data_IF_450684847686
#
_entry.id   IF_450684847686
#
_cell.length_a   1.000
_cell.length_b   1.000
_cell.length_c   1.000
_cell.angle_alpha   90.00
_cell.angle_beta   90.00
_cell.angle_gamma   90.00
#
_symmetry.space_group_name_H-M   'P 1'
#
loop_
_entity.id
_entity.type
_entity.pdbx_description
1 polymer ?
#
# COMPACT_ATOMS: atom_id res chain seq x y z
N UNK A 1 11.12 22.28 -17.82
CA UNK A 1 10.13 21.60 -16.75
C UNK A 1 10.13 20.10 -17.45
N UNK A 2 10.72 19.28 -16.69
CA UNK A 2 11.04 18.04 -16.89
C UNK A 2 9.24 17.14 -16.59
N UNK A 3 8.66 16.75 -17.32
CA UNK A 3 7.55 16.33 -16.77
C UNK A 3 8.35 14.58 -16.62
N UNK A 4 8.68 14.44 -14.80
CA UNK A 4 8.66 13.25 -14.27
C UNK A 4 7.77 12.02 -15.07
N UNK A 5 8.20 10.89 -15.24
CA UNK A 5 7.75 9.90 -16.31
C UNK A 5 6.30 9.28 -15.74
N UNK A 6 5.55 9.28 -16.57
CA UNK A 6 4.47 8.29 -16.41
C UNK A 6 4.46 7.13 -15.73
N UNK A 7 4.38 7.27 -14.41
CA UNK A 7 4.20 5.68 -13.77
C UNK A 7 2.68 5.14 -14.34
N UNK A 8 2.41 5.26 -15.61
CA UNK A 8 1.66 3.81 -15.72
C UNK A 8 1.74 2.86 -15.69
N UNK A 9 1.71 1.98 -13.89
CA UNK A 9 1.52 0.66 -13.75
C UNK A 9 0.53 0.61 -12.79
N UNK A 10 -0.42 0.47 -13.41
CA UNK A 10 -2.18 0.71 -12.60
C UNK A 10 -2.66 -0.26 -11.44
N UNK A 11 -1.26 -0.91 -11.07
CA UNK A 11 -1.25 -1.84 -10.25
C UNK A 11 -0.51 -1.21 -8.64
N UNK A 12 -0.76 -0.80 -7.47
CA UNK A 12 -0.28 0.04 -6.77
C UNK A 12 0.27 -1.53 -6.12
N UNK A 13 1.86 -0.86 -5.71
CA UNK A 13 2.88 -1.55 -5.45
C UNK A 13 3.03 -1.79 -4.07
N UNK A 14 3.36 -2.77 -3.30
CA UNK A 14 3.25 -3.15 -2.14
C UNK A 14 3.86 -2.10 -1.26
N UNK A 15 4.83 -1.59 -1.50
CA UNK A 15 5.73 -0.27 -1.06
C UNK A 15 4.89 0.93 -0.61
N UNK A 16 3.94 0.94 -1.90
CA UNK A 16 3.39 2.45 -2.21
C UNK A 16 2.06 1.65 -0.51
N UNK A 17 1.43 0.71 -0.65
CA UNK A 17 0.56 0.17 0.31
C UNK A 17 0.75 -0.34 1.31
N UNK A 18 1.97 -0.36 1.65
CA UNK A 18 2.78 -0.69 3.24
C UNK A 18 3.24 0.87 3.73
N UNK A 19 3.22 2.29 3.30
CA UNK A 19 3.28 3.49 3.39
C UNK A 19 2.19 4.05 4.16
N UNK A 20 0.52 3.69 3.24
CA UNK A 20 -0.70 3.82 3.42
C UNK A 20 -0.97 3.26 4.71
N UNK A 21 -0.30 1.85 5.10
CA UNK A 21 -0.51 1.07 6.19
C UNK A 21 -0.30 2.17 7.69
N UNK A 22 1.37 2.38 7.34
CA UNK A 22 2.09 3.41 8.21
C UNK A 22 1.52 4.75 8.91
N UNK A 23 0.80 5.64 7.49
CA UNK A 23 0.38 6.74 7.52
C UNK A 23 -0.83 6.90 7.97
N UNK A 24 -1.88 5.33 7.96
CA UNK A 24 -2.86 5.21 8.68
C UNK A 24 -2.60 5.26 10.37
N UNK A 25 -1.66 4.37 10.96
CA UNK A 25 -1.43 3.88 11.68
C UNK A 25 -0.72 5.51 13.02
N UNK A 26 0.18 6.38 12.21
CA UNK A 26 0.54 7.56 12.90
C UNK A 26 -0.86 8.72 12.88
N UNK A 27 -1.89 8.65 12.39
CA UNK A 27 -3.04 9.23 11.92
C UNK A 27 -3.96 9.33 13.58
N UNK A 28 -4.02 7.47 13.70
CA UNK A 28 -4.64 7.05 14.26
C UNK A 28 -4.04 6.94 15.75
N UNK A 29 -2.86 7.60 15.96
CA UNK A 29 -1.92 7.84 17.39
C UNK A 29 -1.60 6.65 17.92
N UNK A 30 -1.41 5.46 17.36
CA UNK A 30 -1.49 4.57 17.75
C UNK A 30 -2.51 3.18 18.21
N UNK A 31 -3.47 3.89 18.31
CA UNK A 31 -4.56 2.79 18.13
C UNK A 31 -6.03 2.72 17.27
N UNK A 32 -6.00 1.89 16.34
CA UNK A 32 -6.86 2.09 15.21
C UNK A 32 -8.38 2.04 15.81
N UNK A 33 -9.27 3.17 15.39
CA UNK A 33 -10.65 2.83 15.77
C UNK A 33 -11.23 1.93 14.40
N UNK A 34 -12.74 1.68 14.75
CA UNK A 34 -13.10 0.68 14.08
C UNK A 34 -13.33 0.89 12.78
N UNK A 35 -13.37 1.84 12.19
CA UNK A 35 -13.74 3.09 10.79
C UNK A 35 -12.23 2.74 10.36
N UNK A 36 -10.79 2.94 10.80
CA UNK A 36 -9.38 2.89 10.74
C UNK A 36 -9.52 1.53 10.42
N UNK A 37 -9.73 0.28 11.23
CA UNK A 37 -9.56 -0.95 11.46
C UNK A 37 -10.04 -1.92 9.94
N UNK A 38 -11.43 -1.19 9.68
CA UNK A 38 -11.80 -1.74 8.43
C UNK A 38 -10.40 -1.24 7.05
N UNK A 39 -9.84 -0.05 7.35
CA UNK A 39 -9.34 0.03 6.00
C UNK A 39 -7.94 -0.53 6.11
N UNK A 40 -7.66 -0.58 7.69
CA UNK A 40 -6.72 -1.35 7.70
C UNK A 40 -6.31 -3.22 6.88
N UNK A 41 -7.64 -3.44 7.20
CA UNK A 41 -8.25 -4.77 6.81
C UNK A 41 -7.96 -4.76 5.44
N UNK A 42 -8.45 -4.04 4.46
CA UNK A 42 -8.15 -3.85 3.19
C UNK A 42 -7.04 -3.36 2.47
N UNK A 43 -6.68 -2.15 3.37
CA UNK A 43 -4.86 -2.20 2.96
C UNK A 43 -4.13 -3.25 3.17
N UNK A 44 -3.99 -4.27 3.89
CA UNK A 44 -3.76 -4.97 4.17
C UNK A 44 -3.62 -6.89 2.73
N UNK A 45 -4.86 -6.47 2.50
CA UNK A 45 -5.45 -7.86 1.37
C UNK A 45 -4.81 -7.05 0.19
N UNK A 46 -4.96 -6.11 -0.07
CA UNK A 46 -4.14 -5.25 -1.14
C UNK A 46 -2.42 -5.11 -1.13
N UNK A 47 -1.85 -5.07 -0.25
CA UNK A 47 -0.64 -5.44 0.23
C UNK A 47 0.07 -7.00 -0.29
N UNK A 48 -0.95 -8.14 0.68
CA UNK A 48 -0.70 -9.49 -0.09
C UNK A 48 -0.87 -9.53 -1.51
N UNK A 49 -1.76 -8.64 -2.13
CA UNK A 49 -1.51 -8.78 -3.56
C UNK A 49 -0.67 -8.67 -4.29
N UNK A 50 0.03 -7.75 -4.04
CA UNK A 50 0.83 -6.39 -4.66
C UNK A 50 1.93 -7.39 -3.97
N UNK A 51 2.29 -8.33 -2.82
CA UNK A 51 3.39 -8.71 -2.57
C UNK A 51 3.62 -10.19 -3.32
N UNK A 52 2.50 -10.83 -3.15
CA UNK A 52 2.27 -12.22 -3.92
C UNK A 52 2.66 -12.20 -5.33
N UNK A 53 2.02 -10.86 -6.64
CA UNK A 53 2.34 -10.99 -7.41
C UNK A 53 3.88 -10.54 -8.10
N UNK A 54 4.28 -10.23 -7.78
CA UNK A 54 5.55 -9.65 -7.26
C UNK A 54 7.30 -10.42 -7.59
N UNK A 55 6.96 -11.89 -6.72
CA UNK A 55 7.77 -12.94 -6.67
C UNK A 55 7.85 -13.36 -8.01
N UNK A 56 7.18 -13.11 -9.36
CA UNK A 56 7.59 -13.90 -10.44
C UNK A 56 8.39 -13.04 -11.25
N UNK A 57 9.40 -12.37 -10.42
CA UNK A 57 11.33 -11.77 -11.08
C UNK A 57 11.98 -11.90 -10.20
N UNK A 58 12.51 -13.29 -10.81
CA UNK A 58 13.59 -13.91 -10.23
C UNK A 58 14.64 -14.68 -11.38
N UNK A 59 15.50 -14.19 -11.68
CA UNK A 59 16.23 -14.50 -12.60
C UNK A 59 16.70 -16.12 -12.86
#
# INVERSE_FOLDING_TARGET
MSRSPCSSDSTRTAAVVNKEIRDLWQRSGGCLSPEDEEQYQRLLVEWAAATGGGARSAA
#
